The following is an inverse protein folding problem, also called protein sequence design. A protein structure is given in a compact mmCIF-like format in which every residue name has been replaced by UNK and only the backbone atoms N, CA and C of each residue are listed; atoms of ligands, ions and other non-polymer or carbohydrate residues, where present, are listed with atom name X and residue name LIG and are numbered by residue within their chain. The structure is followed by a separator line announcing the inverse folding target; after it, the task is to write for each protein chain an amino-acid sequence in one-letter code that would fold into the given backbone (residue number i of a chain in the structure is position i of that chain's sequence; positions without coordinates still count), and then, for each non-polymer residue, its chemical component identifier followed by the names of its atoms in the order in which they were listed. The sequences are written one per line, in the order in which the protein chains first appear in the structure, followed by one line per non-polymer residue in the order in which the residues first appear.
data_IF_694948924650
#
_entry.id   IF_694948924650
#
_cell.length_a   1.000
_cell.length_b   1.000
_cell.length_c   1.000
_cell.angle_alpha   90.00
_cell.angle_beta   90.00
_cell.angle_gamma   90.00
#
_symmetry.space_group_name_H-M   'P 1'
#
loop_
_entity.id
_entity.type
_entity.pdbx_description
1 polymer ?
#
# COMPACT_ATOMS: atom_id res chain seq x y z
N UNK A 1 3.65 12.61 47.65
CA UNK A 1 3.66 11.25 47.96
C UNK A 1 2.61 10.20 47.69
N UNK A 2 2.50 9.19 46.62
CA UNK A 2 1.48 7.89 46.81
C UNK A 2 1.24 7.14 48.39
N UNK A 3 0.15 7.46 48.85
CA UNK A 3 -0.58 6.92 49.88
C UNK A 3 -0.31 5.79 49.29
N UNK A 4 0.49 5.16 50.76
CA UNK A 4 0.43 3.40 50.16
C UNK A 4 -0.56 2.81 51.62
N UNK A 5 -1.93 2.50 50.85
CA UNK A 5 -3.37 1.45 51.75
C UNK A 5 -2.71 0.50 52.65
N UNK A 6 -3.43 0.20 53.54
CA UNK A 6 -2.99 -1.32 54.12
C UNK A 6 -3.34 -2.14 53.59
N UNK A 7 -3.35 -3.53 53.92
CA UNK A 7 -3.09 -5.11 52.83
C UNK A 7 -4.85 -4.90 52.75
N UNK A 8 -5.68 -4.59 54.39
CA UNK A 8 -6.92 -4.58 54.49
C UNK A 8 -7.76 -3.72 53.46
N UNK A 9 -7.26 -2.56 53.43
CA UNK A 9 -8.01 -1.61 52.71
C UNK A 9 -8.04 -1.76 51.55
N UNK A 10 -6.88 -2.62 50.43
CA UNK A 10 -6.46 -2.73 49.61
C UNK A 10 -7.67 -3.95 49.37
N UNK A 11 -7.89 -4.58 50.33
CA UNK A 11 -8.57 -6.08 49.36
C UNK A 11 -10.27 -5.25 49.72
N UNK A 12 -10.86 -4.36 50.82
CA UNK A 12 -12.10 -4.14 50.88
C UNK A 12 -12.27 -3.38 49.55
N UNK A 13 -11.40 -2.32 49.06
CA UNK A 13 -10.94 -1.46 47.74
C UNK A 13 -11.32 -2.78 46.38
N UNK A 14 -10.37 -3.66 46.39
CA UNK A 14 -10.49 -4.91 45.32
C UNK A 14 -11.60 -5.56 45.23
N UNK A 15 -11.85 -6.11 46.28
CA UNK A 15 -13.35 -7.15 46.78
C UNK A 15 -14.80 -5.82 45.87
N UNK A 16 -14.62 -4.74 46.48
CA UNK A 16 -15.97 -4.03 45.73
C UNK A 16 -15.44 -3.59 44.49
N UNK A 17 -14.38 -3.45 43.71
CA UNK A 17 -14.45 -2.93 42.46
C UNK A 17 -14.36 -4.04 41.27
N UNK A 18 -14.56 -5.29 41.74
CA UNK A 18 -14.89 -6.63 41.45
C UNK A 18 -16.36 -6.90 41.04
N UNK A 19 -17.19 -6.73 42.27
CA UNK A 19 -18.50 -6.25 42.01
C UNK A 19 -18.99 -5.32 40.67
N UNK A 20 -18.69 -4.18 41.13
CA UNK A 20 -19.04 -3.13 40.42
C UNK A 20 -17.45 -2.39 39.96
N UNK A 21 -16.98 -1.60 38.93
CA UNK A 21 -16.23 -0.91 38.54
C UNK A 21 -16.43 0.62 38.89
N UNK A 22 -18.18 0.76 39.07
CA UNK A 22 -18.77 2.58 39.28
C UNK A 22 -18.96 2.00 40.73
N UNK A 23 -18.51 3.44 41.14
CA UNK A 23 -18.78 3.37 42.85
C UNK A 23 -20.16 4.47 42.77
N UNK A 24 -21.46 3.25 43.27
CA UNK A 24 -22.59 3.94 43.68
C UNK A 24 -22.62 5.08 45.15
N UNK A 25 -23.17 5.69 45.51
CA UNK A 25 -23.53 6.37 46.24
C UNK A 25 -23.37 5.65 47.72
N UNK A 26 -23.85 4.36 47.69
CA UNK A 26 -24.30 3.67 49.01
C UNK A 26 -22.68 3.13 49.11
N UNK A 27 -22.15 2.19 48.39
CA UNK A 27 -20.87 1.22 48.38
C UNK A 27 -20.32 2.30 48.82
N UNK A 28 -19.85 3.46 48.22
CA UNK A 28 -18.98 4.28 48.96
C UNK A 28 -18.69 5.01 50.17
N UNK A 29 -19.83 4.76 51.19
CA UNK A 29 -20.30 5.50 52.41
C UNK A 29 -19.96 3.50 52.77
N UNK A 30 -20.14 2.46 52.38
CA UNK A 30 -19.97 1.06 53.14
C UNK A 30 -18.52 0.91 52.96
N UNK A 31 -17.78 1.72 52.05
CA UNK A 31 -16.05 1.68 51.95
C UNK A 31 -16.20 2.79 53.06
N UNK A 32 -16.22 3.76 52.85
CA UNK A 32 -15.80 4.66 53.98
C UNK A 32 -15.96 4.23 55.35
N UNK A 33 -17.33 3.23 55.85
CA UNK A 33 -17.23 2.73 56.93
C UNK A 33 -16.26 1.61 57.32
N UNK A 34 -15.94 0.77 56.18
CA UNK A 34 -15.32 -0.72 56.63
C UNK A 34 -13.81 -0.29 56.35
N UNK A 35 -13.40 0.86 55.60
CA UNK A 35 -11.97 1.38 55.79
C UNK A 35 -11.24 2.19 56.29
N UNK A 36 -11.93 3.13 56.71
CA UNK A 36 -11.82 4.05 57.76
C UNK A 36 -11.33 5.60 56.46
N UNK A 37 -11.08 4.91 55.18
CA UNK A 37 -10.35 6.02 54.22
C UNK A 37 -11.17 6.80 53.68
N UNK A 38 -10.73 8.20 53.48
CA UNK A 38 -11.81 9.28 52.91
C UNK A 38 -12.12 8.96 51.73
N UNK A 39 -13.50 9.71 51.45
CA UNK A 39 -13.80 9.33 50.20
C UNK A 39 -13.35 9.96 48.87
N UNK A 40 -12.92 10.95 48.84
CA UNK A 40 -11.58 11.62 47.43
C UNK A 40 -10.43 10.41 47.47
N UNK A 41 -9.91 9.82 48.50
CA UNK A 41 -9.03 8.58 48.56
C UNK A 41 -9.31 7.46 47.45
N UNK A 42 -10.58 6.65 48.33
CA UNK A 42 -11.48 5.81 47.57
C UNK A 42 -11.57 6.37 46.29
N UNK A 43 -12.17 7.63 45.65
CA UNK A 43 -12.57 7.80 44.65
C UNK A 43 -11.47 7.90 43.43
N UNK A 44 -10.04 8.65 44.18
CA UNK A 44 -8.92 8.56 43.57
C UNK A 44 -8.49 7.60 43.27
N UNK A 45 -8.40 5.87 44.46
CA UNK A 45 -8.26 4.88 44.04
C UNK A 45 -8.99 3.96 42.99
N UNK A 46 -10.16 4.14 42.72
CA UNK A 46 -11.17 3.84 41.74
C UNK A 46 -10.87 4.36 40.15
N UNK A 47 -10.32 5.74 40.63
CA UNK A 47 -9.62 6.26 38.99
C UNK A 47 -8.71 5.72 38.42
N UNK A 48 -7.73 5.88 39.57
CA UNK A 48 -6.21 4.82 39.07
C UNK A 48 -6.64 3.29 38.64
N UNK A 49 -7.66 2.87 39.39
CA UNK A 49 -7.57 1.35 38.86
C UNK A 49 -8.05 1.48 37.63
N UNK A 50 -9.20 2.24 37.29
CA UNK A 50 -9.93 2.28 36.16
C UNK A 50 -8.78 2.67 34.64
N UNK A 51 -7.98 3.41 35.18
CA UNK A 51 -6.69 3.90 34.43
C UNK A 51 -5.90 2.92 33.97
N UNK A 52 -5.72 2.00 34.82
CA UNK A 52 -4.82 0.62 35.29
C UNK A 52 -5.51 -0.13 33.96
N UNK A 53 -6.20 -0.71 34.11
CA UNK A 53 -7.06 -1.53 33.98
C UNK A 53 -7.17 -1.04 32.03
N UNK A 54 -7.69 0.19 31.51
CA UNK A 54 -7.48 0.52 30.39
C UNK A 54 -6.35 0.68 29.63
N UNK A 55 -4.97 0.88 30.43
CA UNK A 55 -3.47 0.90 30.07
C UNK A 55 -3.34 -0.45 29.75
N UNK A 56 -3.80 -1.57 30.39
CA UNK A 56 -3.39 -3.00 29.78
C UNK A 56 -4.23 -4.08 29.19
N UNK A 57 -5.81 -2.98 28.76
CA UNK A 57 -6.29 -3.80 27.58
C UNK A 57 -5.87 -3.33 26.63
N UNK A 58 -5.43 -1.56 26.39
CA UNK A 58 -4.74 -1.39 25.25
C UNK A 58 -3.42 -1.59 25.22
N UNK A 59 -2.21 -1.93 26.20
CA UNK A 59 -1.09 -2.95 25.62
C UNK A 59 -1.85 -4.27 25.09
N UNK A 60 -2.85 -4.93 25.67
CA UNK A 60 -2.95 -6.15 24.73
C UNK A 60 -3.25 -6.23 23.50
N UNK A 61 -4.15 -5.35 23.40
CA UNK A 61 -5.06 -5.06 21.74
C UNK A 61 -3.61 -4.74 20.83
N UNK A 62 -2.94 -3.39 21.55
CA UNK A 62 -1.64 -3.56 20.54
C UNK A 62 -0.83 -4.61 20.56
N UNK A 63 -0.30 -5.42 21.80
CA UNK A 63 0.24 -6.86 21.10
C UNK A 63 -0.43 -6.91 20.13
N UNK A 64 -1.66 -7.83 20.14
CA UNK A 64 -2.29 -8.65 18.87
C UNK A 64 -1.92 -8.18 18.03
N UNK A 65 -2.15 -6.79 17.44
CA UNK A 65 -2.23 -6.03 16.24
C UNK A 65 -1.21 -6.24 15.92
N UNK A 66 0.33 -5.85 16.90
CA UNK A 66 1.56 -6.12 16.27
C UNK A 66 2.16 -7.32 16.01
N UNK A 67 1.25 -8.42 16.34
CA UNK A 67 1.43 -10.01 16.56
C UNK A 67 0.89 -10.66 15.22
N UNK A 68 -0.10 -9.45 14.45
CA UNK A 68 -1.15 -10.11 13.82
C UNK A 68 -0.27 -9.48 12.55
N UNK A 69 0.27 -7.98 12.33
CA UNK A 69 0.62 -7.20 11.24
C UNK A 69 2.43 -8.13 11.17
N UNK A 70 2.91 -8.43 11.97
CA UNK A 70 4.16 -9.22 11.56
C UNK A 70 3.52 -10.61 10.93
N UNK A 71 2.86 -11.30 11.23
CA UNK A 71 2.59 -12.61 10.50
C UNK A 71 2.12 -11.80 8.89
N UNK A 72 1.25 -10.97 8.91
CA UNK A 72 0.92 -10.37 7.81
C UNK A 72 2.43 -10.29 6.58
N UNK A 73 2.97 -9.42 7.24
CA UNK A 73 4.46 -8.43 6.57
C UNK A 73 5.27 -9.65 6.23
N UNK A 74 5.38 -11.00 7.11
CA UNK A 74 6.11 -12.30 6.73
C UNK A 74 5.49 -13.12 5.52
N UNK A 75 4.15 -12.66 5.15
CA UNK A 75 3.50 -13.88 4.67
C UNK A 75 3.55 -13.15 3.25
N UNK A 76 3.55 -11.23 2.86
CA UNK A 76 3.94 -10.76 2.12
C UNK A 76 5.37 -10.57 1.61
N UNK A 77 6.39 -10.69 2.44
CA UNK A 77 7.67 -10.73 1.98
C UNK A 77 8.10 -12.16 1.22
N UNK A 78 6.83 -12.89 1.89
CA UNK A 78 7.17 -14.51 1.15
C UNK A 78 6.58 -14.63 -0.12
N UNK A 79 5.77 -14.53 -0.52
CA UNK A 79 4.70 -13.83 -2.14
C UNK A 79 5.87 -13.18 -2.52
N UNK A 80 6.46 -11.84 -2.25
CA UNK A 80 7.24 -10.77 -2.90
C UNK A 80 8.36 -11.58 -3.42
N UNK A 81 8.90 -12.25 -2.53
CA UNK A 81 10.16 -13.03 -2.76
C UNK A 81 9.84 -14.37 -4.46
N UNK A 82 8.70 -14.94 -4.24
CA UNK A 82 8.12 -15.73 -5.01
C UNK A 82 7.65 -15.31 -6.20
N UNK A 83 7.50 -13.86 -6.54
CA UNK A 83 7.06 -13.29 -7.24
C UNK A 83 8.40 -12.89 -8.02
N UNK A 84 9.32 -11.98 -7.48
CA UNK A 84 10.74 -12.04 -7.86
C UNK A 84 11.15 -13.01 -8.58
N UNK A 85 11.25 -14.53 -8.43
CA UNK A 85 11.84 -15.96 -8.78
C UNK A 85 11.08 -15.78 -10.13
N UNK A 86 9.92 -16.33 -9.92
CA UNK A 86 8.97 -16.03 -11.50
C UNK A 86 9.60 -14.85 -12.30
N UNK A 87 9.81 -13.94 -12.16
CA UNK A 87 9.86 -12.52 -12.77
C UNK A 87 11.18 -13.23 -13.33
N UNK A 88 12.64 -13.54 -12.86
CA UNK A 88 13.26 -14.04 -13.19
C UNK A 88 13.49 -14.84 -14.25
N UNK A 89 12.73 -15.98 -13.48
CA UNK A 89 12.75 -17.42 -14.65
C UNK A 89 12.02 -16.68 -16.16
N UNK A 90 10.56 -15.85 -15.61
CA UNK A 90 10.23 -15.10 -16.96
C UNK A 90 11.22 -14.43 -18.03
N UNK A 91 11.88 -14.16 -17.77
CA UNK A 91 13.12 -12.67 -18.00
C UNK A 91 14.03 -13.59 -18.45
N UNK A 92 14.64 -14.82 -17.82
CA UNK A 92 15.42 -15.99 -18.78
C UNK A 92 14.36 -16.66 -19.89
N UNK A 93 13.32 -17.03 -20.16
CA UNK A 93 12.54 -17.40 -21.22
C UNK A 93 12.96 -16.87 -22.16
N UNK A 94 12.41 -15.60 -21.50
CA UNK A 94 12.15 -14.54 -22.77
C UNK A 94 13.44 -13.93 -23.55
N UNK A 95 14.66 -14.03 -23.01
CA UNK A 95 15.98 -14.25 -23.39
C UNK A 95 16.40 -15.62 -24.73
N UNK A 96 15.87 -16.54 -24.04
CA UNK A 96 16.19 -17.56 -24.70
C UNK A 96 15.51 -17.78 -26.14
N UNK A 97 14.01 -17.11 -26.08
CA UNK A 97 13.60 -17.09 -26.83
C UNK A 97 13.35 -15.75 -28.16
N UNK A 98 13.89 -14.83 -27.88
CA UNK A 98 14.79 -13.58 -28.30
C UNK A 98 15.78 -14.05 -29.01
N UNK A 99 16.41 -14.74 -28.29
CA UNK A 99 17.76 -15.61 -29.03
C UNK A 99 17.77 -15.89 -30.25
N UNK A 100 16.51 -17.46 -29.82
CA UNK A 100 16.00 -18.49 -31.32
C UNK A 100 15.72 -17.51 -31.87
N UNK A 101 14.55 -16.61 -31.54
CA UNK A 101 13.91 -15.32 -33.01
C UNK A 101 15.38 -14.90 -33.91
N UNK A 102 16.20 -14.35 -33.07
CA UNK A 102 17.43 -13.80 -33.83
C UNK A 102 18.23 -14.93 -35.12
N UNK A 103 18.58 -16.31 -34.33
CA UNK A 103 19.34 -17.17 -34.69
C UNK A 103 17.71 -17.73 -36.28
N UNK A 104 16.36 -17.92 -35.85
CA UNK A 104 15.88 -17.90 -36.89
C UNK A 104 15.36 -16.91 -37.95
N UNK A 105 15.77 -15.55 -37.97
CA UNK A 105 15.73 -14.29 -38.57
C UNK A 105 17.15 -14.25 -39.46
N UNK A 106 18.06 -15.08 -38.89
CA UNK A 106 19.62 -15.14 -39.48
C UNK A 106 19.58 -15.92 -40.38
N UNK A 107 18.55 -17.25 -39.77
CA UNK A 107 18.75 -18.10 -41.35
C UNK A 107 17.68 -18.13 -42.05
N UNK A 108 16.37 -17.64 -42.21
CA UNK A 108 15.87 -16.94 -42.89
C UNK A 108 16.39 -16.00 -44.06
N UNK A 109 17.13 -14.75 -43.79
CA UNK A 109 18.07 -14.04 -44.58
C UNK A 109 19.05 -14.81 -45.54
N UNK A 110 19.72 -15.72 -44.68
CA UNK A 110 20.71 -16.56 -45.47
C UNK A 110 19.84 -17.52 -46.35
N UNK A 111 18.07 -18.17 -46.25
CA UNK A 111 17.76 -19.38 -47.16
C UNK A 111 16.86 -18.34 -48.12
N UNK A 112 16.96 -16.71 -47.94
CA UNK A 112 16.65 -16.21 -48.74
C UNK A 112 17.35 -14.77 -49.25
N UNK A 113 18.63 -15.81 -49.24
CA UNK A 113 19.33 -15.07 -50.40
C UNK A 113 19.11 -15.27 -51.62
N UNK A 114 17.07 -15.10 -52.12
CA UNK A 114 16.77 -14.48 -53.52
C UNK A 114 16.97 -12.96 -53.15
N UNK A 115 17.99 -12.91 -54.64
CA UNK A 115 17.73 -11.75 -55.18
C UNK A 115 16.79 -11.33 -55.92
N UNK A 116 15.74 -12.12 -56.01
CA UNK A 116 14.32 -11.94 -56.30
C UNK A 116 13.79 -11.05 -54.83
N UNK A 117 13.81 -11.21 -53.10
CA UNK A 117 13.33 -10.76 -52.63
C UNK A 117 13.93 -8.93 -52.30
N UNK A 118 15.08 -8.96 -52.46
CA UNK A 118 15.97 -7.85 -52.60
C UNK A 118 15.80 -7.01 -54.08
N UNK A 119 15.02 -7.27 -55.35
CA UNK A 119 14.47 -6.91 -55.95
C UNK A 119 12.72 -6.60 -55.79
N UNK A 120 12.12 -7.16 -54.91
CA UNK A 120 10.94 -6.58 -54.63
C UNK A 120 11.00 -5.76 -53.89
N UNK A 121 11.53 -5.75 -52.55
CA UNK A 121 11.94 -4.20 -51.51
C UNK A 121 12.17 -2.83 -52.32
N UNK A 122 13.22 -3.28 -52.91
CA UNK A 122 13.19 -2.30 -53.80
C UNK A 122 12.33 -1.48 -54.60
N UNK A 123 11.42 -2.21 -55.54
CA UNK A 123 10.82 -2.12 -56.44
C UNK A 123 9.06 -1.42 -55.11
N UNK A 124 8.81 -2.13 -54.10
CA UNK A 124 8.15 -1.23 -53.54
C UNK A 124 8.60 -0.06 -52.64
N UNK A 125 9.93 0.03 -52.59
CA UNK A 125 10.67 1.02 -51.94
C UNK A 125 10.60 2.64 -53.03
N UNK A 126 10.69 2.06 -54.25
CA UNK A 126 10.04 3.47 -55.09
C UNK A 126 9.11 3.21 -55.59
N UNK A 127 8.16 2.75 -55.63
CA UNK A 127 6.42 2.75 -55.59
C UNK A 127 6.53 3.80 -53.94
N UNK A 128 6.79 3.79 -53.13
CA UNK A 128 6.72 4.50 -52.22
C UNK A 128 7.20 5.63 -51.92
N UNK A 129 8.35 5.62 -52.81
CA UNK A 129 8.82 7.33 -53.06
C UNK A 129 7.83 7.37 -54.15
N UNK A 130 7.29 7.26 -55.06
CA UNK A 130 6.66 8.22 -55.81
C UNK A 130 5.21 8.18 -55.32
N UNK A 131 4.77 7.61 -54.57
CA UNK A 131 3.63 8.00 -53.86
C UNK A 131 3.52 8.78 -52.84
N UNK A 132 4.35 9.28 -51.84
CA UNK A 132 5.04 10.45 -51.27
C UNK A 132 5.20 11.51 -51.99
N UNK A 133 5.87 11.04 -53.37
CA UNK A 133 5.67 12.97 -54.12
C UNK A 133 4.58 13.25 -54.48
N UNK A 134 3.72 12.15 -54.74
CA UNK A 134 2.56 12.46 -55.43
C UNK A 134 1.29 13.24 -53.99
N UNK A 135 1.60 12.34 -52.87
CA UNK A 135 1.15 13.20 -51.82
C UNK A 135 1.87 14.60 -51.61
N UNK A 136 3.13 14.45 -51.21
CA UNK A 136 3.93 16.12 -51.18
C UNK A 136 3.68 17.44 -52.39
N UNK A 137 3.07 16.97 -53.75
CA UNK A 137 2.25 17.68 -54.33
C UNK A 137 0.88 18.28 -53.99
N UNK A 138 -0.14 16.95 -54.22
CA UNK A 138 -0.93 17.36 -52.91
C UNK A 138 -1.21 18.06 -52.12
N UNK A 139 -0.46 18.27 -50.93
CA UNK A 139 -0.12 18.70 -49.81
C UNK A 139 0.01 19.81 -50.12
N UNK A 140 1.08 20.86 -51.43
CA UNK A 140 1.64 22.07 -51.33
C UNK A 140 0.39 22.88 -51.59
N UNK A 141 -1.09 22.10 -52.43
CA UNK A 141 -2.52 22.65 -52.88
C UNK A 141 -3.17 23.24 -51.44
N UNK A 142 -3.32 22.02 -50.49
CA UNK A 142 -3.73 22.27 -48.99
C UNK A 142 -3.38 23.05 -48.42
N UNK A 143 -1.90 23.52 -48.14
CA UNK A 143 -1.63 24.82 -47.26
C UNK A 143 -2.10 26.12 -47.16
N UNK A 144 -2.94 26.81 -48.34
CA UNK A 144 -3.23 27.57 -48.41
C UNK A 144 -5.12 27.81 -47.46
N UNK A 145 -5.36 26.68 -46.68
CA UNK A 145 -6.56 26.42 -46.29
C UNK A 145 -7.08 26.82 -44.67
N UNK A 146 -5.86 26.64 -43.68
CA UNK A 146 -5.70 26.52 -42.23
C UNK A 146 -5.11 27.58 -41.52
N UNK A 147 -5.52 28.22 -41.14
CA UNK A 147 -5.02 29.49 -39.56
C UNK A 147 -5.57 29.23 -38.50
N UNK A 148 -4.33 29.36 -37.53
CA UNK A 148 -3.87 28.82 -36.64
C UNK A 148 -4.92 28.79 -35.06
N UNK A 149 -4.79 27.69 -34.82
CA UNK A 149 -5.77 26.58 -33.36
C UNK A 149 -5.58 27.40 -32.06
N UNK A 150 -6.42 28.08 -31.54
CA UNK A 150 -6.67 28.90 -30.02
C UNK A 150 -6.25 27.55 -29.29
N UNK A 151 -5.42 28.09 -28.45
CA UNK A 151 -5.07 27.33 -27.36
C UNK A 151 -6.04 27.45 -25.95
N UNK A 152 -6.99 26.40 -25.42
CA UNK A 152 -7.05 26.86 -24.22
C UNK A 152 -6.20 26.74 -23.39
N UNK A 153 -5.94 27.73 -22.20
CA UNK A 153 -5.12 27.79 -21.27
C UNK A 153 -5.85 27.52 -19.89
N UNK A 154 -5.34 26.82 -19.35
CA UNK A 154 -5.51 26.18 -17.92
C UNK A 154 -5.61 27.01 -16.77
N UNK A 155 -6.08 28.28 -16.19
CA UNK A 155 -5.59 28.94 -14.72
C UNK A 155 -6.74 28.53 -14.21
N UNK A 156 -6.16 27.94 -12.71
CA UNK A 156 -6.97 27.20 -11.55
C UNK A 156 -6.26 28.51 -10.32
N UNK A 157 -6.70 29.10 -9.53
CA UNK A 157 -5.74 29.81 -8.63
C UNK A 157 -5.77 28.77 -7.18
N UNK A 158 -4.57 28.43 -6.89
CA UNK A 158 -4.81 27.51 -5.83
C UNK A 158 -5.54 29.13 -4.05
N UNK A 159 -6.59 28.04 -3.59
CA UNK A 159 -6.86 28.61 -2.47
C UNK A 159 -6.53 27.01 -0.88
#
# INVERSE_FOLDING_TARGET
MAKRFEQHQIEALRSAFEESEHLTKEKKMDLVAATGLDVEQIASWFSRRRARKRAREAEAELQLSHSRLQHELRACRGSEAQLQKELLESKKREAELNDENRRLKERIAVAEGDKQFGSLIRFFEDENRRFEERLAVAESDDKQLIGPSMRLVDEYPDW
#
